data_IF_735577608525
#
_entry.id   IF_735577608525
#
_cell.length_a   1.000
_cell.length_b   1.000
_cell.length_c   1.000
_cell.angle_alpha   90.00
_cell.angle_beta   90.00
_cell.angle_gamma   90.00
#
_symmetry.space_group_name_H-M   'P 1'
#
loop_
_entity.id
_entity.type
_entity.pdbx_description
1 polymer ?
#
# COMPACT_ATOMS: atom_id res chain seq x y z
N UNK A 1 -99.12 -39.07 -50.36
CA UNK A 1 -100.50 -38.00 -50.71
C UNK A 1 -100.08 -36.67 -50.00
N UNK A 2 -100.08 -36.02 -51.34
CA UNK A 2 -100.15 -34.42 -50.96
C UNK A 2 -98.65 -33.75 -50.90
N UNK A 3 -97.86 -33.15 -51.41
CA UNK A 3 -97.61 -32.25 -52.12
C UNK A 3 -97.44 -30.95 -51.80
N UNK A 4 -96.18 -30.64 -52.58
CA UNK A 4 -95.95 -28.82 -52.39
C UNK A 4 -95.00 -28.43 -51.40
N UNK A 5 -94.02 -27.86 -51.19
CA UNK A 5 -93.75 -26.62 -52.17
C UNK A 5 -92.32 -26.29 -52.22
N UNK A 6 -91.84 -25.91 -53.63
CA UNK A 6 -90.45 -25.09 -53.75
C UNK A 6 -90.04 -24.11 -52.80
N UNK A 7 -88.55 -23.84 -52.77
CA UNK A 7 -87.99 -22.89 -53.26
C UNK A 7 -86.60 -23.05 -52.95
N UNK A 8 -85.94 -22.83 -54.05
CA UNK A 8 -84.37 -22.43 -54.56
C UNK A 8 -84.78 -20.30 -54.47
N UNK A 9 -83.59 -20.19 -53.92
CA UNK A 9 -83.11 -19.06 -54.14
C UNK A 9 -82.20 -18.86 -52.77
N UNK A 10 -80.66 -18.56 -52.93
CA UNK A 10 -79.87 -17.43 -53.23
C UNK A 10 -78.96 -17.44 -51.74
N UNK A 11 -77.92 -17.54 -51.70
CA UNK A 11 -77.43 -17.44 -50.69
C UNK A 11 -76.03 -16.33 -50.95
N UNK A 12 -76.62 -14.80 -50.33
CA UNK A 12 -75.56 -13.91 -51.06
C UNK A 12 -74.10 -14.05 -50.01
N UNK A 13 -72.98 -13.28 -51.10
CA UNK A 13 -71.08 -13.22 -50.97
C UNK A 13 -70.68 -13.09 -49.84
N UNK A 14 -69.26 -13.28 -49.27
CA UNK A 14 -68.21 -12.61 -49.66
C UNK A 14 -67.50 -12.48 -48.04
N UNK A 15 -67.02 -13.74 -47.74
CA UNK A 15 -66.15 -13.86 -46.09
C UNK A 15 -64.98 -13.19 -46.82
N UNK A 16 -64.86 -11.69 -46.80
CA UNK A 16 -63.44 -10.95 -46.76
C UNK A 16 -62.45 -11.53 -45.83
N UNK A 17 -61.51 -12.13 -46.00
CA UNK A 17 -60.25 -13.10 -44.66
C UNK A 17 -59.57 -11.76 -44.38
N UNK A 18 -59.57 -11.11 -43.30
CA UNK A 18 -58.44 -10.68 -42.55
C UNK A 18 -56.72 -10.83 -42.32
N UNK A 19 -55.65 -10.69 -42.93
CA UNK A 19 -54.96 -11.78 -42.87
C UNK A 19 -54.15 -11.41 -40.98
N UNK A 20 -54.42 -13.17 -40.40
CA UNK A 20 -54.17 -13.03 -38.95
C UNK A 20 -52.67 -12.89 -38.78
N UNK A 21 -52.24 -12.02 -38.05
CA UNK A 21 -51.49 -11.69 -37.81
C UNK A 21 -50.69 -12.78 -36.33
N UNK A 22 -49.99 -13.62 -36.12
CA UNK A 22 -50.34 -14.23 -34.96
C UNK A 22 -49.59 -12.95 -34.02
N UNK A 23 -49.43 -13.23 -32.48
CA UNK A 23 -49.07 -12.68 -31.48
C UNK A 23 -47.86 -13.25 -31.96
N UNK A 24 -46.91 -12.67 -31.89
CA UNK A 24 -45.45 -12.64 -31.39
C UNK A 24 -45.80 -12.93 -29.60
N UNK A 25 -45.38 -14.23 -29.41
CA UNK A 25 -45.36 -14.92 -27.66
C UNK A 25 -44.35 -14.26 -27.56
N UNK A 26 -43.84 -13.21 -26.83
CA UNK A 26 -41.95 -14.15 -25.86
C UNK A 26 -42.25 -14.62 -25.45
N UNK A 27 -41.39 -15.29 -25.09
CA UNK A 27 -41.07 -16.74 -24.54
C UNK A 27 -40.63 -15.92 -23.14
N UNK A 28 -41.28 -15.80 -22.22
CA UNK A 28 -40.85 -15.56 -20.82
C UNK A 28 -39.64 -16.86 -20.93
N UNK A 29 -38.44 -16.93 -19.59
CA UNK A 29 -37.60 -17.82 -19.85
C UNK A 29 -38.23 -18.99 -18.50
N UNK A 30 -38.66 -20.11 -19.52
CA UNK A 30 -39.20 -21.41 -18.37
C UNK A 30 -39.01 -21.47 -17.20
N UNK A 31 -39.57 -22.20 -16.22
CA UNK A 31 -39.53 -22.62 -14.65
C UNK A 31 -37.92 -22.97 -14.74
N UNK A 32 -37.51 -24.14 -15.70
CA UNK A 32 -36.31 -24.66 -15.63
C UNK A 32 -35.27 -23.00 -15.31
N UNK A 33 -35.36 -22.31 -16.39
CA UNK A 33 -34.10 -21.59 -16.72
C UNK A 33 -34.33 -21.12 -15.43
N UNK A 34 -35.30 -20.21 -14.96
CA UNK A 34 -35.29 -19.50 -13.84
C UNK A 34 -34.53 -20.23 -12.42
N UNK A 35 -34.88 -21.85 -12.40
CA UNK A 35 -34.21 -22.28 -11.36
C UNK A 35 -32.66 -22.12 -11.40
N UNK A 36 -32.67 -22.38 -12.97
CA UNK A 36 -30.79 -22.37 -13.59
C UNK A 36 -29.99 -21.24 -12.91
N UNK A 37 -30.82 -19.61 -13.34
CA UNK A 37 -30.24 -18.23 -12.95
C UNK A 37 -30.38 -18.19 -11.44
N UNK A 38 -31.05 -18.27 -11.17
CA UNK A 38 -30.83 -18.58 -9.20
C UNK A 38 -29.95 -19.51 -8.72
N UNK A 39 -29.81 -20.45 -9.10
CA UNK A 39 -28.64 -21.07 -8.24
C UNK A 39 -27.29 -20.42 -9.44
N UNK A 40 -27.09 -19.70 -10.65
CA UNK A 40 -25.84 -19.21 -11.08
C UNK A 40 -25.69 -18.40 -9.91
N UNK A 41 -27.00 -17.15 -9.85
CA UNK A 41 -26.79 -16.21 -9.25
C UNK A 41 -26.37 -16.44 -7.34
N UNK A 42 -26.74 -17.52 -6.84
CA UNK A 42 -26.24 -17.97 -5.48
C UNK A 42 -24.95 -18.52 -5.77
N UNK A 43 -24.61 -18.95 -6.49
CA UNK A 43 -23.17 -19.57 -6.67
C UNK A 43 -22.23 -18.41 -6.61
N UNK A 44 -22.49 -17.53 -7.38
CA UNK A 44 -21.71 -15.70 -7.60
C UNK A 44 -21.79 -15.11 -6.69
N UNK A 45 -22.86 -14.90 -5.67
CA UNK A 45 -22.95 -14.35 -4.29
C UNK A 45 -22.06 -15.67 -3.54
N UNK A 46 -21.94 -16.54 -3.33
CA UNK A 46 -20.80 -17.84 -2.43
C UNK A 46 -19.40 -17.15 -3.19
N UNK A 47 -19.40 -16.92 -3.96
CA UNK A 47 -18.52 -16.65 -5.18
C UNK A 47 -17.45 -15.24 -4.35
N UNK A 48 -18.02 -14.85 -4.62
CA UNK A 48 -18.25 -12.80 -4.04
C UNK A 48 -17.83 -12.64 -2.38
N UNK A 49 -18.84 -13.19 -1.97
CA UNK A 49 -18.66 -13.63 -0.21
C UNK A 49 -17.08 -14.45 0.01
N UNK A 50 -16.61 -15.64 -0.62
CA UNK A 50 -15.50 -16.51 -0.33
C UNK A 50 -14.28 -15.39 -0.23
N UNK A 51 -14.16 -14.49 -1.54
CA UNK A 51 -13.46 -13.48 -2.37
C UNK A 51 -13.49 -12.55 -1.33
N UNK A 52 -14.20 -11.86 -1.25
CA UNK A 52 -14.27 -10.74 0.33
C UNK A 52 -13.80 -11.50 1.84
N UNK A 53 -13.89 -12.39 2.19
CA UNK A 53 -13.43 -13.18 3.01
C UNK A 53 -12.04 -13.70 3.34
N UNK A 54 -11.88 -14.14 1.59
CA UNK A 54 -10.29 -14.21 1.77
C UNK A 54 -9.29 -12.70 1.44
N UNK A 55 -10.14 -11.72 1.23
CA UNK A 55 -9.79 -10.87 0.62
C UNK A 55 -9.49 -9.55 2.37
N UNK A 56 -9.68 -9.87 3.11
CA UNK A 56 -10.57 -9.64 4.96
C UNK A 56 -9.05 -10.54 5.44
N UNK A 57 -9.07 -11.59 4.93
CA UNK A 57 -8.38 -12.76 5.97
C UNK A 57 -6.72 -12.22 5.18
N UNK A 58 -6.76 -12.27 3.92
CA UNK A 58 -5.10 -11.28 3.70
C UNK A 58 -4.76 -10.19 3.78
N UNK A 59 -5.90 -9.62 3.65
CA UNK A 59 -5.24 -7.74 4.89
C UNK A 59 -5.22 -7.75 5.68
N UNK A 60 -5.45 -9.39 6.90
CA UNK A 60 -5.33 -9.01 8.22
C UNK A 60 -4.18 -10.09 8.11
N UNK A 61 -3.42 -10.47 7.14
CA UNK A 61 -1.71 -11.12 7.18
C UNK A 61 -1.44 -9.51 7.51
N UNK A 62 -2.08 -8.69 8.53
CA UNK A 62 -0.77 -7.66 9.07
C UNK A 62 0.08 -9.02 10.42
N UNK A 63 1.27 -7.90 9.83
CA UNK A 63 2.22 -8.75 10.85
C UNK A 63 1.44 -9.54 12.24
N UNK A 64 1.57 -10.26 12.95
CA UNK A 64 0.71 -10.81 13.97
C UNK A 64 1.35 -9.77 15.40
N UNK A 65 1.32 -8.65 14.99
CA UNK A 65 2.01 -7.88 15.95
C UNK A 65 0.74 -6.82 16.77
N UNK A 66 0.68 -6.69 17.64
CA UNK A 66 -0.48 -5.88 18.09
C UNK A 66 -0.33 -4.28 18.09
N UNK A 67 -1.49 -3.55 17.70
CA UNK A 67 -1.22 -2.15 17.62
C UNK A 67 -0.36 -1.48 18.60
N UNK A 68 -0.42 -1.72 19.61
CA UNK A 68 0.12 -0.75 20.98
C UNK A 68 1.97 -1.16 20.33
N UNK A 69 1.98 -2.79 20.11
CA UNK A 69 3.83 -2.89 19.60
C UNK A 69 4.06 -2.10 18.32
N UNK A 70 3.04 -1.83 17.36
CA UNK A 70 3.38 -1.36 16.54
C UNK A 70 3.89 0.54 16.53
N UNK A 71 2.64 0.93 17.51
CA UNK A 71 2.85 2.47 18.16
C UNK A 71 4.19 2.69 18.36
N UNK A 72 4.90 1.58 19.66
CA UNK A 72 6.02 2.25 19.85
C UNK A 72 7.32 1.79 19.06
N UNK A 73 7.37 0.95 18.12
CA UNK A 73 7.71 0.86 17.11
C UNK A 73 7.77 1.86 16.13
N UNK A 74 6.95 2.05 15.60
CA UNK A 74 6.44 3.44 14.89
C UNK A 74 7.10 4.55 15.17
N UNK A 75 7.26 4.82 16.80
CA UNK A 75 7.80 5.98 17.53
C UNK A 75 9.31 6.20 17.47
N UNK A 76 9.78 4.76 18.17
CA UNK A 76 11.38 4.57 17.75
C UNK A 76 11.64 4.92 16.69
N UNK A 77 11.20 4.30 15.90
CA UNK A 77 11.83 4.32 14.23
C UNK A 77 11.67 5.99 14.16
N UNK A 78 10.87 6.76 14.29
CA UNK A 78 10.20 8.21 14.03
C UNK A 78 11.76 9.00 14.80
N UNK A 79 11.68 8.42 16.00
CA UNK A 79 12.53 9.35 17.22
C UNK A 79 14.36 9.05 16.16
N UNK A 80 14.49 8.11 16.28
CA UNK A 80 15.93 7.49 15.96
C UNK A 80 16.46 7.97 14.68
N UNK A 81 15.46 8.00 13.46
CA UNK A 81 15.82 8.74 12.26
C UNK A 81 15.81 10.09 12.12
N UNK A 82 14.94 10.93 12.86
CA UNK A 82 14.95 12.48 13.12
C UNK A 82 15.97 12.79 13.58
N UNK A 83 16.42 12.45 15.25
CA UNK A 83 17.21 12.55 15.84
C UNK A 83 19.28 11.90 14.70
N UNK A 84 19.54 11.11 13.93
CA UNK A 84 20.15 10.62 12.86
C UNK A 84 20.21 11.84 11.56
N UNK A 85 18.88 11.86 11.33
CA UNK A 85 19.17 13.26 10.48
C UNK A 85 19.00 14.63 10.55
N UNK A 86 18.75 14.97 11.67
CA UNK A 86 19.29 16.10 11.98
C UNK A 86 20.50 16.56 12.78
N UNK A 87 21.14 17.24 12.48
CA UNK A 87 22.32 17.85 12.54
C UNK A 87 22.60 19.12 12.18
N UNK A 88 23.41 19.74 13.10
CA UNK A 88 24.13 21.21 12.29
C UNK A 88 25.94 21.36 12.69
N UNK A 89 26.64 22.03 12.27
CA UNK A 89 27.79 22.67 12.66
C UNK A 89 28.28 22.78 14.25
N UNK A 90 26.91 23.26 14.73
CA UNK A 90 26.87 23.61 16.13
C UNK A 90 26.39 22.46 17.22
N UNK A 91 26.23 20.96 16.59
CA UNK A 91 25.99 20.07 17.60
C UNK A 91 26.65 19.69 18.38
N UNK A 92 26.46 19.67 19.82
CA UNK A 92 27.42 19.21 20.96
C UNK A 92 27.66 17.67 20.99
N UNK A 93 28.64 17.28 21.41
CA UNK A 93 29.04 16.13 21.85
C UNK A 93 28.11 15.35 22.61
N UNK A 94 27.46 16.18 23.43
CA UNK A 94 26.04 15.22 24.29
C UNK A 94 24.93 14.94 23.28
N UNK A 95 24.24 15.81 22.60
CA UNK A 95 23.83 15.53 21.43
C UNK A 95 24.27 14.57 20.50
N UNK A 96 25.29 13.97 20.54
CA UNK A 96 25.58 12.98 19.56
C UNK A 96 25.54 11.58 20.02
N UNK A 97 25.90 11.71 21.98
CA UNK A 97 25.62 10.61 22.35
C UNK A 97 24.55 10.50 22.84
N UNK A 98 23.35 11.40 22.18
CA UNK A 98 21.52 11.19 22.89
C UNK A 98 21.65 10.49 21.42
N UNK A 99 21.95 11.01 19.86
CA UNK A 99 21.45 10.10 19.28
C UNK A 99 22.45 8.61 18.89
N UNK A 100 23.24 8.60 19.45
CA UNK A 100 23.86 7.17 19.69
C UNK A 100 23.22 6.12 20.45
N UNK A 101 22.73 6.78 21.69
CA UNK A 101 22.20 5.81 22.68
C UNK A 101 20.67 5.30 21.70
N UNK A 102 20.53 5.65 20.48
CA UNK A 102 19.23 5.37 19.65
C UNK A 102 19.52 4.18 18.36
N UNK A 103 21.14 4.28 18.20
CA UNK A 103 21.60 3.35 17.59
C UNK A 103 22.08 1.94 17.76
N UNK A 104 22.55 0.86 16.71
CA UNK A 104 22.84 -0.30 17.38
C UNK A 104 23.66 -0.78 16.25
N UNK A 105 24.64 -1.67 16.22
CA UNK A 105 25.26 -2.34 15.54
C UNK A 105 26.52 -1.78 15.05
N UNK A 106 26.27 -2.00 13.59
CA UNK A 106 27.55 -1.00 12.76
C UNK A 106 27.38 0.67 12.66
N UNK A 107 25.84 0.85 12.30
CA UNK A 107 25.93 2.32 12.49
C UNK A 107 25.86 3.37 14.06
N UNK A 108 25.97 2.43 15.09
CA UNK A 108 26.48 3.41 15.98
C UNK A 108 28.26 3.60 16.08
N UNK A 109 28.63 2.60 15.76
CA UNK A 109 30.36 2.87 15.20
C UNK A 109 30.80 3.74 14.36
N UNK A 110 29.44 3.97 13.23
CA UNK A 110 30.26 4.73 12.23
C UNK A 110 29.71 5.94 12.43
N UNK A 111 28.85 5.97 13.56
CA UNK A 111 28.23 7.52 13.68
C UNK A 111 29.42 8.19 14.81
N UNK A 112 29.54 7.20 16.29
CA UNK A 112 30.84 8.05 16.46
C UNK A 112 31.93 8.00 16.40
N UNK A 113 32.22 7.72 15.05
CA UNK A 113 33.28 7.77 14.18
C UNK A 113 33.21 9.10 13.18
N UNK A 114 32.03 8.89 12.63
CA UNK A 114 31.91 9.70 11.06
C UNK A 114 30.76 10.97 11.49
N UNK A 115 30.26 10.77 12.85
CA UNK A 115 28.81 11.85 13.23
C UNK A 115 28.14 11.89 11.68
N UNK A 116 28.04 13.17 11.48
CA UNK A 116 26.69 13.14 9.96
C UNK A 116 27.29 13.29 8.72
N UNK A 117 28.59 12.18 8.70
CA UNK A 117 29.31 11.86 7.84
C UNK A 117 28.26 10.77 7.06
N UNK A 118 28.15 9.85 8.45
CA UNK A 118 27.26 8.44 7.90
C UNK A 118 26.08 8.50 6.92
N UNK A 119 25.40 9.74 7.27
CA UNK A 119 23.99 10.26 7.15
C UNK A 119 23.75 10.82 5.21
N UNK A 120 24.97 11.82 5.05
CA UNK A 120 25.44 12.66 4.11
C UNK A 120 27.52 13.07 4.10
N UNK A 121 27.81 12.09 3.17
CA UNK A 121 29.33 12.21 3.24
C UNK A 121 29.73 13.64 2.85
N UNK A 122 30.76 14.20 3.74
CA UNK A 122 31.13 15.38 2.84
C UNK A 122 30.42 16.52 4.39
N UNK A 123 29.30 16.08 4.83
CA UNK A 123 28.86 17.33 6.23
C UNK A 123 29.37 17.81 6.51
N UNK A 124 30.38 17.48 7.21
CA UNK A 124 31.44 18.23 8.47
C UNK A 124 32.11 19.33 7.77
N UNK A 125 32.88 18.68 6.79
CA UNK A 125 33.68 19.75 5.88
C UNK A 125 32.97 20.91 5.12
N UNK A 126 31.62 20.54 4.83
CA UNK A 126 30.86 21.37 3.87
C UNK A 126 30.13 22.34 4.74
N UNK A 127 30.59 22.01 6.25
CA UNK A 127 29.53 22.73 7.17
C UNK A 127 27.98 22.75 7.03
N UNK A 128 27.33 21.46 6.58
CA UNK A 128 26.19 21.30 6.30
C UNK A 128 25.13 21.02 7.62
N UNK A 129 24.08 22.33 7.59
CA UNK A 129 23.32 21.79 8.16
C UNK A 129 22.23 20.63 7.82
N UNK A 130 21.10 20.42 8.77
CA UNK A 130 19.86 19.33 8.42
C UNK A 130 19.02 19.07 9.03
N UNK A 131 17.86 19.37 8.68
CA UNK A 131 16.72 18.81 9.48
C UNK A 131 15.79 18.07 9.26
N UNK A 132 15.41 17.00 9.54
CA UNK A 132 14.59 15.84 9.02
C UNK A 132 13.33 15.65 9.75
N UNK A 133 12.41 15.41 9.27
CA UNK A 133 11.10 15.09 10.02
C UNK A 133 10.39 13.96 9.00
N UNK A 134 9.95 13.07 9.82
CA UNK A 134 9.40 11.56 9.54
C UNK A 134 8.29 11.79 9.38
N UNK A 135 7.26 11.85 8.18
CA UNK A 135 5.58 11.95 8.00
C UNK A 135 4.69 10.27 8.11
N UNK A 136 5.89 9.63 7.87
CA UNK A 136 4.81 8.45 7.83
C UNK A 136 6.30 7.22 7.86
N UNK A 137 5.84 6.26 8.85
CA UNK A 137 6.67 5.02 8.88
C UNK A 137 5.19 3.98 8.39
N UNK A 138 5.52 3.07 7.55
CA UNK A 138 5.20 1.67 7.13
C UNK A 138 5.81 0.75 7.55
N UNK A 139 5.30 -0.35 8.06
CA UNK A 139 6.02 -1.65 8.91
C UNK A 139 5.98 -2.96 7.34
N UNK A 140 7.30 -3.17 7.34
CA UNK A 140 7.34 -4.14 6.37
C UNK A 140 6.89 -5.56 6.92
N UNK A 141 6.19 -5.96 6.45
CA UNK A 141 5.45 -7.75 6.41
C UNK A 141 6.05 -8.54 6.58
N UNK A 142 7.37 -8.65 5.52
CA UNK A 142 8.74 -9.55 5.27
C UNK A 142 9.49 -9.24 6.17
N UNK A 143 9.75 -8.34 7.06
CA UNK A 143 10.73 -7.74 8.20
C UNK A 143 10.69 -8.87 9.42
N UNK A 144 9.98 -8.87 10.00
CA UNK A 144 9.40 -9.55 11.81
C UNK A 144 10.49 -11.27 11.84
N UNK A 145 11.53 -11.03 11.78
CA UNK A 145 12.22 -12.16 12.18
C UNK A 145 12.08 -12.39 13.79
N UNK A 146 12.17 -13.71 14.22
CA UNK A 146 11.58 -13.75 15.98
C UNK A 146 12.92 -13.57 16.35
N UNK A 147 14.06 -13.38 15.51
CA UNK A 147 14.78 -12.43 16.06
C UNK A 147 15.57 -11.50 16.81
N UNK A 148 14.09 -10.47 16.35
CA UNK A 148 13.41 -9.28 16.94
C UNK A 148 14.43 -8.20 16.37
N UNK A 149 14.25 -8.56 14.69
CA UNK A 149 15.08 -7.42 13.99
C UNK A 149 13.73 -7.28 12.85
N UNK A 150 13.43 -5.55 12.46
CA UNK A 150 12.46 -5.57 11.99
C UNK A 150 12.64 -4.38 10.92
N UNK A 151 12.24 -4.46 9.87
CA UNK A 151 12.55 -3.64 8.62
C UNK A 151 11.26 -2.87 8.13
N UNK A 152 11.12 -1.01 8.58
CA UNK A 152 10.20 -0.07 8.41
C UNK A 152 10.56 0.71 6.82
N UNK A 153 9.72 0.96 6.63
CA UNK A 153 9.48 2.61 5.52
C UNK A 153 9.34 3.67 5.84
N UNK A 154 10.43 4.46 5.72
CA UNK A 154 10.21 6.07 6.68
C UNK A 154 10.17 6.55 5.61
N UNK A 155 9.02 7.67 5.76
CA UNK A 155 8.83 9.07 4.70
C UNK A 155 9.59 10.03 5.39
N UNK A 156 10.35 10.96 5.24
CA UNK A 156 11.03 12.06 5.53
C UNK A 156 11.29 12.98 4.65
N UNK A 157 10.81 14.38 4.77
CA UNK A 157 10.62 15.52 4.48
C UNK A 157 11.95 16.02 5.78
N UNK A 158 13.32 16.49 4.38
CA UNK A 158 14.24 17.20 4.79
C UNK A 158 14.60 18.48 4.22
N UNK A 159 15.25 18.92 5.14
CA UNK A 159 15.77 20.39 4.78
C UNK A 159 17.22 20.75 4.50
N UNK A 160 18.26 20.59 3.71
CA UNK A 160 19.59 20.93 3.83
C UNK A 160 20.15 21.83 3.34
N UNK A 161 21.59 22.78 4.18
CA UNK A 161 21.38 24.19 4.21
C UNK A 161 22.98 23.97 4.46
N UNK A 162 23.54 24.72 3.22
CA UNK A 162 24.89 24.57 2.34
C UNK A 162 26.10 26.11 3.05
N UNK A 163 26.30 26.20 3.48
CA UNK A 163 27.13 28.00 3.46
C UNK A 163 27.32 28.16 2.24
N UNK A 164 27.13 28.99 1.91
CA UNK A 164 27.88 30.03 0.73
C UNK A 164 27.02 29.05 -1.32
N UNK A 165 25.78 28.50 -0.53
CA UNK A 165 24.65 27.76 -1.83
C UNK A 165 23.17 29.10 -1.21
N UNK A 166 23.05 29.25 -2.86
CA UNK A 166 22.31 30.62 -3.30
C UNK A 166 20.91 30.16 -3.07
N UNK A 167 20.32 29.13 -2.39
CA UNK A 167 19.16 28.87 -1.93
C UNK A 167 19.24 29.22 -0.61
N UNK A 168 18.60 30.51 -0.60
CA UNK A 168 18.10 31.03 1.06
C UNK A 168 17.36 29.82 1.83
N UNK A 169 17.99 29.80 2.55
CA UNK A 169 17.00 28.64 4.02
C UNK A 169 17.50 27.45 3.86
N UNK A 170 18.08 26.94 3.02
CA UNK A 170 18.05 25.43 2.31
C UNK A 170 17.56 24.34 1.34
N UNK A 171 18.16 23.69 0.97
CA UNK A 171 17.10 22.66 -0.28
C UNK A 171 16.14 21.96 0.60
N UNK A 172 14.93 21.94 0.07
CA UNK A 172 14.03 20.79 0.63
C UNK A 172 13.62 19.62 -0.37
N UNK A 173 13.46 18.23 0.50
CA UNK A 173 13.18 17.29 -0.90
C UNK A 173 12.74 16.34 0.36
N UNK A 174 11.59 15.46 -0.24
CA UNK A 174 11.30 14.34 0.65
C UNK A 174 11.60 13.09 -0.13
N UNK A 175 12.02 12.23 1.06
CA UNK A 175 12.65 11.23 0.74
C UNK A 175 12.06 10.09 1.18
N UNK A 176 11.91 8.24 1.06
CA UNK A 176 11.64 7.54 1.22
C UNK A 176 13.06 6.19 2.05
N UNK A 177 13.17 5.81 2.73
CA UNK A 177 14.31 5.39 3.50
C UNK A 177 13.96 4.08 4.33
N UNK A 178 14.58 3.15 3.84
CA UNK A 178 14.62 1.30 4.39
C UNK A 178 15.28 1.70 6.09
N UNK A 179 14.44 1.76 7.30
CA UNK A 179 15.06 1.59 8.42
C UNK A 179 15.33 0.43 8.79
N UNK A 180 16.19 0.10 9.57
CA UNK A 180 16.73 -1.70 9.89
C UNK A 180 16.51 -1.31 11.68
N UNK A 181 15.59 -1.92 12.34
CA UNK A 181 15.61 -1.35 13.80
C UNK A 181 15.56 -3.10 14.65
N UNK A 182 16.37 -3.23 15.34
CA UNK A 182 16.64 -4.61 16.21
C UNK A 182 16.23 -4.19 17.89
N UNK A 183 15.89 -5.41 18.15
CA UNK A 183 15.63 -5.04 19.73
C UNK A 183 16.53 -5.35 21.09
N UNK A 184 17.49 -4.40 21.42
CA UNK A 184 18.02 -4.86 21.73
C UNK A 184 18.28 -4.61 23.55
N UNK A 185 17.78 -5.57 24.35
CA UNK A 185 17.69 -5.68 26.07
C UNK A 185 15.81 -4.99 26.03
N UNK A 186 15.19 -5.43 25.07
CA UNK A 186 14.14 -4.50 24.96
C UNK A 186 13.74 -3.73 24.40
N UNK A 187 14.68 -2.84 23.97
CA UNK A 187 14.35 -1.08 23.54
C UNK A 187 14.66 -1.35 22.24
N UNK A 188 14.04 -0.88 20.86
CA UNK A 188 14.90 -0.55 19.96
C UNK A 188 15.35 0.24 19.07
N UNK A 189 16.38 -0.43 18.33
CA UNK A 189 17.53 0.58 18.10
C UNK A 189 17.19 0.52 16.36
N UNK A 190 18.00 1.71 15.75
CA UNK A 190 18.55 1.75 14.59
C UNK A 190 19.71 0.67 14.23
N UNK A 191 19.48 0.18 13.47
CA UNK A 191 20.48 -0.76 12.89
C UNK A 191 21.21 -0.29 11.60
N UNK A 192 20.56 0.17 10.97
CA UNK A 192 21.20 0.71 9.76
C UNK A 192 19.66 1.34 9.01
N UNK A 193 20.18 2.57 7.95
CA UNK A 193 19.05 3.48 7.18
C UNK A 193 19.28 3.60 5.72
N UNK A 194 19.03 2.69 5.15
CA UNK A 194 19.13 3.16 3.68
C UNK A 194 18.10 3.57 2.37
N UNK A 195 18.80 3.95 1.21
CA UNK A 195 17.83 4.91 0.20
C UNK A 195 16.74 3.73 -0.04
N UNK A 196 15.72 4.03 -0.73
CA UNK A 196 14.48 2.82 -1.23
C UNK A 196 14.86 2.59 -2.63
N UNK A 197 15.68 2.05 -3.45
CA UNK A 197 15.77 1.51 -4.42
C UNK A 197 17.46 1.35 -4.91
N UNK A 198 18.36 1.75 -3.86
CA UNK A 198 19.88 1.51 -4.00
C UNK A 198 19.94 -0.29 -3.60
N UNK A 199 19.67 -0.46 -5.09
CA UNK A 199 19.83 -2.81 -4.62
C UNK A 199 21.62 -2.34 -4.88
N UNK A 200 21.98 -2.43 -3.93
CA UNK A 200 23.63 -3.25 -4.02
C UNK A 200 23.74 -4.29 -4.56
N UNK A 201 24.06 -4.29 -5.49
CA UNK A 201 24.58 -5.01 -6.81
C UNK A 201 24.75 -4.82 -8.09
N UNK A 202 25.28 -4.14 -8.88
CA UNK A 202 25.96 -3.96 -10.15
C UNK A 202 27.72 -3.62 -10.01
N UNK A 203 28.31 -4.60 -10.14
CA UNK A 203 29.26 -4.32 -9.95
C UNK A 203 30.54 -3.37 -10.80
N UNK A 204 32.15 -3.15 -10.55
CA UNK A 204 32.57 -2.99 -11.30
C UNK A 204 32.99 -3.31 -13.00
N UNK A 205 32.73 -2.56 -14.10
CA UNK A 205 33.60 -2.46 -14.98
C UNK A 205 33.24 -1.64 -15.87
N UNK A 206 34.41 -1.00 -16.33
CA UNK A 206 35.04 -0.36 -17.34
C UNK A 206 34.22 1.29 -17.34
N UNK A 207 34.93 2.56 -18.16
CA UNK A 207 36.44 2.45 -18.26
C UNK A 207 36.68 4.31 -18.99
#
# INVERSE_FOLDING_TARGET
>A
MESADRRRSSRPAGYRARPFTPPVRERGPGRRQRRWLTASAAIVVLALTVAVVAFMAGSRSGTGMSDERRDVLQTATRDAVEDLMTFAPTTQNRDRERVAARLTGRLVAEYRSRGPDVVLAGARQLKVAMTAKVVGVGVSAAGHDDRGELRMLVFIDQRVSIPGRTVAGGETSSIARWAFMRNVGGHWLLSDLTTVGSVAGVGSAAG
#
